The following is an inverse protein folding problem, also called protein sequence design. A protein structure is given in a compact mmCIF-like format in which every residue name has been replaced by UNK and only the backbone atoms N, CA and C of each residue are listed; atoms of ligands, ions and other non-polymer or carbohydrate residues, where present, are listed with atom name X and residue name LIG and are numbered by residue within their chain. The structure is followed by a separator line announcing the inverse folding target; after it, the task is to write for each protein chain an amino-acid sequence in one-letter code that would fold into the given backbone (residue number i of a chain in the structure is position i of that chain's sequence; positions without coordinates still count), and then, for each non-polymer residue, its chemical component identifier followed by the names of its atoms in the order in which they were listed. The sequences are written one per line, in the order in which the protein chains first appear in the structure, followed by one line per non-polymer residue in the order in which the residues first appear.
data_IF_567508806727
#
_entry.id   IF_567508806727
#
_cell.length_a   1.000
_cell.length_b   1.000
_cell.length_c   1.000
_cell.angle_alpha   90.00
_cell.angle_beta   90.00
_cell.angle_gamma   90.00
#
_symmetry.space_group_name_H-M   'P 1'
#
loop_
_entity.id
_entity.type
_entity.pdbx_description
1 polymer ?
#
# COMPACT_ATOMS: atom_id res chain seq x y z
N UNK A 1 24.00 28.13 -55.32
CA UNK A 1 25.03 27.37 -55.50
C UNK A 1 24.09 26.29 -53.85
N UNK A 2 23.28 25.67 -54.59
CA UNK A 2 22.60 24.05 -53.71
C UNK A 2 23.40 23.06 -54.25
N UNK A 3 23.79 22.38 -52.55
CA UNK A 3 24.26 20.78 -52.75
C UNK A 3 23.15 20.37 -51.93
N UNK A 4 22.72 19.36 -52.56
CA UNK A 4 21.69 18.42 -52.23
C UNK A 4 22.21 17.25 -51.65
N UNK A 5 22.34 16.47 -50.72
CA UNK A 5 22.18 15.14 -49.97
C UNK A 5 21.69 14.26 -49.95
N UNK A 6 21.51 13.44 -50.98
CA UNK A 6 20.46 12.41 -51.22
C UNK A 6 21.05 11.05 -50.14
N UNK A 7 20.53 10.83 -48.89
CA UNK A 7 20.86 9.35 -48.51
C UNK A 7 19.82 8.28 -48.79
N UNK A 8 19.84 6.96 -49.48
CA UNK A 8 18.99 6.22 -49.68
C UNK A 8 17.87 5.68 -48.36
N UNK A 9 16.90 5.67 -48.91
CA UNK A 9 16.28 4.74 -47.57
C UNK A 9 15.76 3.51 -48.02
N UNK A 10 16.57 2.66 -46.57
CA UNK A 10 16.79 0.84 -46.97
C UNK A 10 14.78 0.06 -46.68
N UNK A 11 14.99 -0.46 -47.67
CA UNK A 11 13.94 -1.00 -47.62
C UNK A 11 13.67 -2.39 -46.96
N UNK A 12 13.54 -2.48 -46.17
CA UNK A 12 13.26 -3.48 -45.04
C UNK A 12 11.99 -4.64 -46.09
N UNK A 13 12.42 -6.04 -46.76
CA UNK A 13 11.91 -7.24 -47.35
C UNK A 13 11.34 -7.62 -46.46
N UNK A 14 10.30 -7.95 -46.21
CA UNK A 14 9.58 -9.73 -45.44
C UNK A 14 10.52 -11.00 -46.35
N UNK A 15 11.11 -11.77 -45.37
CA UNK A 15 11.35 -13.03 -45.83
C UNK A 15 10.37 -13.35 -45.64
N UNK A 16 10.00 -14.21 -46.64
CA UNK A 16 8.86 -15.51 -46.77
C UNK A 16 9.15 -17.07 -45.72
N UNK A 17 8.90 -17.46 -44.96
CA UNK A 17 9.37 -18.91 -44.67
C UNK A 17 8.84 -20.15 -45.57
N UNK A 18 9.18 -20.26 -46.72
CA UNK A 18 8.78 -21.71 -47.25
C UNK A 18 8.76 -22.86 -46.56
N UNK A 19 7.51 -23.53 -46.35
CA UNK A 19 7.71 -24.77 -45.45
C UNK A 19 8.29 -26.14 -46.47
N UNK A 20 8.97 -26.26 -46.27
CA UNK A 20 9.70 -27.68 -47.35
C UNK A 20 9.33 -28.82 -46.64
N UNK A 21 8.37 -29.93 -47.58
CA UNK A 21 8.01 -31.05 -46.60
C UNK A 21 8.96 -31.90 -47.13
N UNK A 22 9.67 -32.49 -46.77
CA UNK A 22 10.57 -33.64 -46.23
C UNK A 22 9.67 -34.80 -45.60
N UNK A 23 9.55 -36.03 -46.60
CA UNK A 23 8.87 -36.83 -46.59
C UNK A 23 10.36 -38.57 -46.14
N UNK A 24 9.66 -38.46 -44.75
CA UNK A 24 10.80 -39.61 -44.58
C UNK A 24 10.48 -40.96 -43.78
N UNK A 25 10.09 -41.95 -44.47
CA UNK A 25 9.67 -43.20 -44.36
C UNK A 25 10.52 -43.95 -42.96
N UNK A 26 10.42 -44.07 -41.82
CA UNK A 26 11.02 -44.76 -41.14
C UNK A 26 10.18 -45.93 -40.72
N UNK A 27 10.62 -47.24 -39.92
CA UNK A 27 9.93 -48.08 -39.34
C UNK A 27 9.68 -47.74 -37.92
N UNK A 28 8.42 -48.49 -37.25
CA UNK A 28 8.13 -48.21 -35.93
C UNK A 28 9.13 -48.04 -34.86
N UNK A 29 8.60 -47.18 -34.02
CA UNK A 29 8.47 -47.42 -32.41
C UNK A 29 7.76 -46.15 -32.27
N UNK A 30 6.63 -46.86 -31.32
CA UNK A 30 5.81 -46.13 -30.71
C UNK A 30 5.87 -45.50 -29.10
N UNK A 31 6.65 -44.35 -29.24
CA UNK A 31 7.52 -43.70 -28.53
C UNK A 31 5.64 -42.76 -27.66
N UNK A 32 5.05 -43.75 -26.91
CA UNK A 32 3.54 -42.50 -26.39
C UNK A 32 4.30 -41.71 -25.36
N UNK A 33 4.67 -40.15 -25.77
CA UNK A 33 4.86 -39.45 -25.06
C UNK A 33 3.65 -38.87 -24.62
N UNK A 34 3.49 -38.88 -22.95
CA UNK A 34 2.92 -38.97 -22.23
C UNK A 34 2.28 -37.56 -22.13
N UNK A 35 1.18 -36.66 -22.70
CA UNK A 35 1.42 -35.32 -22.51
C UNK A 35 0.89 -35.45 -20.89
N UNK A 36 1.80 -34.04 -20.13
CA UNK A 36 1.23 -34.23 -18.45
C UNK A 36 -0.16 -33.50 -18.57
N UNK A 37 -0.98 -34.18 -17.38
CA UNK A 37 -2.45 -33.72 -17.54
C UNK A 37 -2.58 -32.57 -17.19
N UNK A 38 -2.92 -31.55 -18.07
CA UNK A 38 -3.48 -30.02 -17.89
C UNK A 38 -4.33 -30.20 -16.68
N UNK A 39 -4.93 -31.19 -16.14
CA UNK A 39 -5.92 -31.02 -15.07
C UNK A 39 -5.21 -31.09 -13.66
N UNK A 40 -4.07 -30.88 -13.43
CA UNK A 40 -3.44 -30.49 -12.32
C UNK A 40 -2.92 -29.37 -11.68
N UNK A 41 -3.60 -28.02 -12.09
CA UNK A 41 -3.19 -27.37 -11.32
C UNK A 41 -4.56 -27.66 -10.27
N UNK A 42 -4.00 -28.48 -9.77
CA UNK A 42 -4.86 -28.39 -8.32
C UNK A 42 -3.83 -26.76 -7.62
N UNK A 43 -4.74 -26.31 -6.92
CA UNK A 43 -4.11 -24.83 -5.88
C UNK A 43 -3.51 -25.97 -4.75
N UNK A 44 -2.75 -24.97 -4.89
CA UNK A 44 -2.49 -25.66 -2.93
C UNK A 44 -2.86 -25.85 -2.37
N UNK A 45 -3.04 -27.00 -1.56
CA UNK A 45 -4.00 -27.20 -0.36
C UNK A 45 -3.46 -26.19 1.04
N UNK A 46 -4.52 -25.12 1.11
CA UNK A 46 -4.32 -24.11 2.49
C UNK A 46 -3.72 -25.06 3.20
N UNK A 47 -2.47 -24.41 3.13
CA UNK A 47 -1.99 -24.51 5.03
C UNK A 47 -2.85 -24.28 5.99
N UNK A 48 -2.73 -25.28 6.81
CA UNK A 48 -3.98 -25.42 7.83
C UNK A 48 -4.19 -24.21 8.78
N UNK A 49 -5.48 -23.68 8.05
CA UNK A 49 -6.30 -23.32 9.45
C UNK A 49 -6.06 -21.93 10.03
N UNK A 50 -6.09 -21.06 9.64
CA UNK A 50 -6.62 -19.58 10.14
C UNK A 50 -6.43 -18.41 8.96
N UNK A 51 -7.33 -18.43 7.61
CA UNK A 51 -7.77 -17.84 7.38
C UNK A 51 -8.26 -16.29 8.06
N UNK A 52 -7.38 -15.04 8.45
CA UNK A 52 -7.74 -14.36 9.20
C UNK A 52 -8.47 -13.43 8.26
N UNK A 53 -9.68 -13.21 8.48
CA UNK A 53 -10.37 -11.89 7.81
C UNK A 53 -9.75 -10.75 7.72
N UNK A 54 -9.59 -10.12 6.74
CA UNK A 54 -8.97 -8.45 6.95
C UNK A 54 -9.50 -7.99 7.70
N UNK A 55 -9.40 -7.17 8.49
CA UNK A 55 -9.73 -5.83 9.46
C UNK A 55 -9.99 -4.81 8.50
N UNK A 56 -11.06 -4.20 8.11
CA UNK A 56 -11.30 -3.15 7.17
C UNK A 56 -11.66 -1.66 8.20
N UNK A 57 -11.01 -1.09 7.48
CA UNK A 57 -11.39 0.28 8.42
C UNK A 57 -12.02 1.13 7.04
N UNK A 58 -11.89 2.48 7.23
CA UNK A 58 -11.91 4.02 6.33
C UNK A 58 -11.53 5.12 6.81
N UNK A 59 -11.20 5.87 5.71
CA UNK A 59 -10.30 7.10 5.93
C UNK A 59 -11.28 8.39 5.98
N UNK A 60 -11.51 9.00 7.00
CA UNK A 60 -12.44 9.77 7.03
C UNK A 60 -12.55 10.82 6.29
N UNK A 61 -11.15 11.53 5.61
CA UNK A 61 -10.82 12.76 5.58
C UNK A 61 -11.54 12.25 3.83
N UNK A 62 -11.70 11.46 3.00
CA UNK A 62 -12.34 11.07 1.57
C UNK A 62 -13.78 11.39 1.74
N UNK A 63 -13.98 11.76 2.91
CA UNK A 63 -15.89 11.70 3.03
C UNK A 63 -16.22 12.83 3.78
N UNK A 64 -15.62 14.16 2.92
CA UNK A 64 -15.63 15.37 4.17
C UNK A 64 -17.36 15.64 4.25
N UNK A 65 -18.17 15.24 3.16
CA UNK A 65 -19.58 15.68 3.43
C UNK A 65 -19.82 15.49 4.81
N UNK A 66 -19.95 14.07 5.20
CA UNK A 66 -20.13 13.13 6.13
C UNK A 66 -19.70 13.75 7.51
N UNK A 67 -20.39 13.89 8.49
CA UNK A 67 -20.02 14.32 9.96
C UNK A 67 -19.23 12.95 10.44
N UNK A 68 -18.34 12.81 11.53
CA UNK A 68 -17.85 11.88 12.34
C UNK A 68 -18.74 11.16 13.05
N UNK A 69 -20.27 11.38 13.00
CA UNK A 69 -20.72 10.66 14.07
C UNK A 69 -21.59 9.61 12.71
N UNK A 70 -21.93 10.50 11.61
CA UNK A 70 -22.94 9.85 10.37
C UNK A 70 -21.57 8.83 9.77
N UNK A 71 -20.09 8.78 9.91
CA UNK A 71 -19.01 7.97 9.28
C UNK A 71 -19.10 6.75 10.44
N UNK A 72 -19.02 7.01 11.76
CA UNK A 72 -19.00 5.87 12.70
C UNK A 72 -20.30 5.11 12.40
N UNK A 73 -21.57 5.67 12.26
CA UNK A 73 -22.98 5.03 12.17
C UNK A 73 -22.95 4.04 10.79
N UNK A 74 -22.21 4.45 9.52
CA UNK A 74 -22.28 3.96 8.16
C UNK A 74 -21.14 2.45 8.23
N UNK A 75 -20.16 2.94 9.43
CA UNK A 75 -18.55 2.27 9.00
C UNK A 75 -19.70 1.30 10.36
N UNK A 76 -20.00 0.78 11.20
CA UNK A 76 -20.94 0.04 11.89
C UNK A 76 -22.00 -1.29 11.20
N UNK A 77 -22.69 0.12 10.42
CA UNK A 77 -23.32 -0.89 9.40
C UNK A 77 -22.51 -1.68 8.56
N UNK A 78 -21.10 -1.23 7.90
CA UNK A 78 -20.77 -2.19 6.87
C UNK A 78 -20.06 -2.95 7.40
N UNK A 79 -19.84 -3.29 9.21
CA UNK A 79 -19.15 -4.03 9.74
C UNK A 79 -17.34 -3.57 9.93
N UNK A 80 -17.05 -2.35 9.29
CA UNK A 80 -15.96 -1.71 9.55
C UNK A 80 -15.41 -2.06 10.52
N UNK A 81 -14.02 -1.83 11.39
CA UNK A 81 -13.73 -2.19 12.52
C UNK A 81 -13.14 -1.13 12.74
N UNK A 82 -13.56 -0.06 12.46
CA UNK A 82 -12.66 1.57 12.38
C UNK A 82 -12.32 2.48 11.42
N UNK A 83 -12.09 3.66 11.77
CA UNK A 83 -11.77 4.68 11.05
C UNK A 83 -10.39 5.48 11.17
N UNK A 84 -9.91 5.42 9.59
CA UNK A 84 -8.71 5.91 9.75
C UNK A 84 -8.17 7.19 9.82
N UNK A 85 -6.99 8.18 9.90
CA UNK A 85 -6.88 9.11 10.02
C UNK A 85 -7.31 10.16 10.96
N UNK A 86 -7.44 9.59 11.92
CA UNK A 86 -8.35 10.64 13.16
C UNK A 86 -7.06 11.27 14.08
N UNK A 87 -7.94 11.93 14.86
CA UNK A 87 -6.82 12.66 15.87
C UNK A 87 -7.49 12.03 17.36
N UNK A 88 -6.75 12.07 18.60
CA UNK A 88 -7.12 12.09 20.22
C UNK A 88 -8.50 12.70 20.27
N UNK A 89 -8.81 14.13 19.82
CA UNK A 89 -9.95 14.52 20.02
C UNK A 89 -11.36 13.48 19.49
N UNK A 90 -11.02 12.97 18.22
CA UNK A 90 -11.99 12.32 18.14
C UNK A 90 -12.14 10.73 19.03
N UNK A 91 -11.23 10.42 19.33
CA UNK A 91 -11.64 9.14 20.12
C UNK A 91 -12.88 9.10 21.12
N UNK A 92 -13.21 9.69 21.50
CA UNK A 92 -14.89 10.05 22.56
C UNK A 92 -15.80 9.40 21.46
N UNK A 93 -16.03 9.87 20.33
CA UNK A 93 -17.05 9.24 19.60
C UNK A 93 -16.76 8.09 19.16
N UNK A 94 -15.66 7.52 18.26
CA UNK A 94 -14.91 5.94 17.74
C UNK A 94 -15.54 5.07 19.19
N UNK A 95 -15.51 5.59 20.20
CA UNK A 95 -15.07 4.57 21.60
C UNK A 95 -16.94 4.40 21.68
N UNK A 96 -17.86 5.05 21.64
CA UNK A 96 -19.59 5.78 21.63
C UNK A 96 -19.82 4.52 20.65
N UNK A 97 -19.52 4.20 19.78
CA UNK A 97 -20.03 3.65 18.23
C UNK A 97 -19.07 2.08 18.29
N UNK A 98 -18.10 2.26 19.67
CA UNK A 98 -17.55 0.54 19.48
C UNK A 98 -16.53 0.57 18.09
N UNK A 99 -16.02 2.01 17.86
CA UNK A 99 -14.72 1.46 17.19
C UNK A 99 -13.58 1.97 17.30
N UNK A 100 -12.70 1.49 16.59
CA UNK A 100 -11.01 1.79 16.80
C UNK A 100 -10.43 3.02 16.09
N UNK A 101 -9.66 3.81 16.34
CA UNK A 101 -8.77 4.50 15.72
C UNK A 101 -8.11 3.37 14.83
N UNK A 102 -7.82 3.02 13.58
CA UNK A 102 -7.01 2.02 13.08
C UNK A 102 -6.07 3.00 13.06
N UNK A 103 -5.61 3.79 12.45
CA UNK A 103 -4.56 4.93 12.33
C UNK A 103 -4.54 6.17 12.83
N UNK A 104 -3.90 6.80 13.89
CA UNK A 104 -4.21 8.31 14.63
C UNK A 104 -2.97 9.03 13.71
N UNK A 105 -3.39 10.16 13.49
CA UNK A 105 -3.01 10.69 13.03
C UNK A 105 -1.78 11.83 13.59
N UNK A 106 -0.93 12.24 13.30
CA UNK A 106 0.68 12.95 13.80
C UNK A 106 1.00 14.27 12.83
N UNK A 107 2.44 14.34 12.79
CA UNK A 107 2.65 15.64 12.13
C UNK A 107 2.55 15.96 10.76
N UNK A 108 2.53 17.11 9.86
CA UNK A 108 2.61 17.49 8.65
C UNK A 108 3.02 16.78 7.95
N UNK A 109 2.23 16.40 6.48
CA UNK A 109 3.07 15.12 5.56
C UNK A 109 4.11 16.03 4.94
N UNK A 110 4.09 17.18 4.44
CA UNK A 110 5.88 18.06 4.21
C UNK A 110 6.46 18.27 4.80
N UNK A 111 6.41 18.33 5.93
CA UNK A 111 7.67 18.77 6.80
C UNK A 111 7.96 17.36 7.97
N UNK A 112 8.27 16.78 7.06
CA UNK A 112 8.90 15.40 7.91
C UNK A 112 10.20 15.40 8.40
N UNK A 113 10.37 13.95 7.99
CA UNK A 113 11.49 12.98 8.97
C UNK A 113 12.97 13.34 8.48
N UNK A 114 12.94 13.18 7.15
CA UNK A 114 14.01 13.44 6.15
C UNK A 114 15.10 14.88 6.13
N UNK A 115 14.18 16.18 6.93
CA UNK A 115 14.87 17.35 7.28
C UNK A 115 15.15 17.36 8.60
N UNK A 116 16.11 17.60 8.67
CA UNK A 116 16.30 17.98 10.64
C UNK A 116 15.74 18.66 11.05
N UNK A 117 15.36 20.01 10.39
CA UNK A 117 14.83 21.52 11.15
C UNK A 117 13.72 21.10 12.37
N UNK A 118 12.67 20.24 10.97
CA UNK A 118 11.65 19.59 11.26
C UNK A 118 11.31 18.47 12.79
N UNK A 119 12.57 18.07 13.20
CA UNK A 119 12.43 16.82 14.11
C UNK A 119 12.31 17.06 15.60
N UNK A 120 12.35 18.31 15.93
CA UNK A 120 12.15 18.72 17.24
C UNK A 120 10.46 18.62 17.23
N UNK A 121 10.01 19.41 16.43
CA UNK A 121 7.86 19.21 16.75
C UNK A 121 7.93 18.03 16.04
N UNK A 122 8.09 17.50 15.06
CA UNK A 122 7.83 16.01 14.99
C UNK A 122 7.37 14.85 15.66
N UNK A 123 8.79 14.93 16.63
CA UNK A 123 9.22 13.92 17.50
C UNK A 123 8.39 14.49 18.90
N UNK A 124 7.78 15.51 19.42
CA UNK A 124 7.24 16.39 20.19
C UNK A 124 6.04 15.90 20.13
N UNK A 125 5.69 15.68 18.53
CA UNK A 125 4.10 15.38 18.02
C UNK A 125 3.77 14.00 18.45
N UNK A 126 5.13 13.33 17.89
CA UNK A 126 4.87 11.90 17.82
C UNK A 126 4.90 10.76 19.23
N UNK A 127 5.65 11.99 19.69
CA UNK A 127 5.71 11.30 21.40
C UNK A 127 4.07 11.52 22.41
N UNK A 128 3.61 12.97 21.77
CA UNK A 128 2.42 13.00 22.53
C UNK A 128 1.09 12.58 21.78
N UNK A 129 1.37 11.47 20.27
CA UNK A 129 0.00 11.37 19.82
C UNK A 129 0.10 10.01 20.35
N UNK A 130 1.80 8.95 20.54
CA UNK A 130 2.09 7.48 20.57
C UNK A 130 1.63 7.16 22.22
N UNK A 131 1.42 8.84 23.65
CA UNK A 131 0.93 8.19 24.64
C UNK A 131 -0.73 8.81 24.28
N UNK A 132 -0.95 9.07 23.71
CA UNK A 132 -2.29 9.18 23.17
C UNK A 132 -3.08 7.86 23.12
N UNK A 133 -2.40 7.18 21.80
CA UNK A 133 -3.15 5.98 21.69
C UNK A 133 -3.07 4.98 22.23
N UNK A 134 -1.67 4.77 22.70
CA UNK A 134 -1.82 3.72 24.23
C UNK A 134 -2.66 4.00 25.07
N UNK A 135 -3.02 5.06 25.28
CA UNK A 135 -4.13 5.50 27.05
C UNK A 135 -5.74 5.45 26.08
N UNK A 136 -6.01 5.13 25.00
CA UNK A 136 -6.99 5.14 24.67
C UNK A 136 -7.25 3.00 23.96
N UNK A 137 -6.07 2.53 23.83
CA UNK A 137 -6.24 1.37 23.54
C UNK A 137 -5.96 1.21 22.59
N UNK A 138 -5.40 2.29 21.31
CA UNK A 138 -5.47 2.12 19.70
C UNK A 138 -4.18 1.50 19.69
N UNK A 139 -3.29 1.34 18.47
CA UNK A 139 -2.22 0.60 18.24
C UNK A 139 -1.23 1.22 16.96
N UNK A 140 -1.88 2.08 16.18
CA UNK A 140 -1.13 2.58 14.77
C UNK A 140 -0.76 4.32 14.84
N UNK A 141 0.11 5.14 14.66
CA UNK A 141 0.61 6.18 14.60
C UNK A 141 1.28 6.46 13.42
N UNK A 142 0.74 7.52 12.13
CA UNK A 142 0.91 7.80 10.32
C UNK A 142 2.62 8.85 11.69
N UNK A 143 3.33 8.35 10.79
CA UNK A 143 4.58 9.42 10.34
C UNK A 143 4.97 9.68 8.79
N UNK A 144 5.53 10.85 8.22
CA UNK A 144 6.15 11.13 7.07
C UNK A 144 7.46 11.00 7.23
N UNK A 145 7.91 11.20 6.00
CA UNK A 145 9.15 11.13 5.73
C UNK A 145 9.64 12.64 5.46
N UNK A 146 8.57 13.48 5.07
CA UNK A 146 8.63 14.65 4.54
C UNK A 146 8.99 14.87 2.83
N UNK A 147 8.68 16.46 2.22
CA UNK A 147 9.61 16.76 1.25
C UNK A 147 10.93 17.04 1.01
N UNK A 148 11.92 16.21 -0.30
CA UNK A 148 13.22 16.61 -0.33
C UNK A 148 13.58 17.59 0.14
N UNK A 149 13.45 18.50 -0.96
CA UNK A 149 13.54 19.89 -0.75
C UNK A 149 15.08 20.30 -1.11
N UNK A 150 15.52 19.08 -2.34
CA UNK A 150 16.88 18.93 -2.69
C UNK A 150 17.78 18.10 -1.94
N UNK A 151 17.47 17.70 -0.43
CA UNK A 151 18.39 16.49 0.41
C UNK A 151 18.24 15.43 -0.47
N UNK A 152 19.65 14.93 -0.25
CA UNK A 152 19.83 13.92 -1.05
C UNK A 152 19.38 12.80 0.24
N UNK A 153 18.75 11.65 -1.05
CA UNK A 153 18.35 10.83 -0.08
C UNK A 153 18.55 9.59 0.45
N UNK A 154 19.71 9.70 0.58
CA UNK A 154 21.04 9.00 1.31
C UNK A 154 20.83 9.43 3.03
N UNK A 155 20.86 10.91 2.68
CA UNK A 155 20.96 11.82 3.51
C UNK A 155 19.50 11.47 4.42
N UNK A 156 18.63 11.76 3.46
CA UNK A 156 17.44 12.07 4.00
C UNK A 156 17.21 10.63 4.80
N UNK A 157 17.20 9.81 4.55
CA UNK A 157 17.01 8.23 4.78
C UNK A 157 18.11 8.15 6.51
N UNK A 158 18.90 8.85 6.48
CA UNK A 158 19.88 8.70 8.17
C UNK A 158 19.33 9.90 8.95
N UNK A 159 18.44 10.89 8.35
CA UNK A 159 18.19 12.31 8.90
C UNK A 159 16.39 11.18 9.61
N UNK A 160 15.65 10.39 8.59
CA UNK A 160 14.64 9.69 9.28
C UNK A 160 15.18 8.95 10.10
N UNK A 161 15.82 8.13 10.41
CA UNK A 161 16.68 6.41 10.75
C UNK A 161 16.92 7.51 12.34
N UNK A 162 17.71 8.52 12.44
CA UNK A 162 18.07 9.22 13.56
C UNK A 162 17.06 10.03 14.32
N UNK A 163 15.70 10.25 13.91
CA UNK A 163 14.90 10.91 14.51
C UNK A 163 13.66 9.36 15.00
N UNK A 164 13.31 8.51 14.29
CA UNK A 164 12.75 7.20 14.63
C UNK A 164 13.63 6.64 15.69
N UNK A 165 14.63 6.44 15.89
CA UNK A 165 15.48 6.16 16.87
C UNK A 165 14.92 7.06 17.95
N UNK A 166 15.04 8.14 18.31
CA UNK A 166 14.85 8.98 19.24
C UNK A 166 13.49 8.71 20.17
N UNK A 167 12.44 8.28 19.30
CA UNK A 167 11.23 7.65 19.12
C UNK A 167 10.53 6.32 19.33
N UNK A 168 11.33 5.31 18.75
CA UNK A 168 10.45 4.31 18.58
C UNK A 168 10.40 3.07 19.75
N UNK A 169 11.91 3.59 20.96
CA UNK A 169 11.71 3.05 22.12
C UNK A 169 10.35 3.49 23.14
N UNK A 170 9.62 4.39 23.29
CA UNK A 170 8.51 5.15 23.47
C UNK A 170 7.31 4.28 23.14
N UNK A 171 7.08 4.13 21.51
CA UNK A 171 6.26 3.04 20.69
C UNK A 171 6.79 1.20 21.48
N UNK A 172 7.68 0.81 21.73
CA UNK A 172 7.88 -0.26 21.85
C UNK A 172 7.73 -0.27 23.63
N UNK A 173 7.60 0.57 24.26
CA UNK A 173 6.55 0.70 25.54
C UNK A 173 5.53 0.47 25.89
N UNK A 174 4.83 1.34 24.41
CA UNK A 174 3.50 1.72 24.70
C UNK A 174 2.57 0.47 24.13
N UNK A 175 3.59 -0.02 23.25
CA UNK A 175 3.17 -1.01 22.63
C UNK A 175 2.23 -0.16 20.95
N UNK A 176 2.63 0.45 20.71
CA UNK A 176 2.29 1.40 19.52
C UNK A 176 3.22 0.87 18.20
N UNK A 177 2.53 0.89 17.18
CA UNK A 177 3.88 0.77 15.98
C UNK A 177 3.27 2.08 14.96
N UNK A 178 4.79 2.75 14.91
CA UNK A 178 4.73 4.29 13.81
C UNK A 178 4.54 3.06 12.33
N UNK A 179 4.05 4.43 11.78
CA UNK A 179 3.60 3.66 10.43
C UNK A 179 4.01 4.57 9.67
N UNK A 180 5.42 4.51 8.79
CA UNK A 180 5.53 5.74 7.24
C UNK A 180 4.65 5.16 6.41
N UNK A 181 4.59 6.45 5.58
CA UNK A 181 3.63 6.28 4.67
C UNK A 181 3.89 6.23 3.41
N UNK A 182 4.16 5.14 2.37
CA UNK A 182 4.99 5.57 1.15
C UNK A 182 4.03 5.97 0.71
N UNK A 183 3.92 7.42 -0.73
CA UNK A 183 3.55 8.07 -1.11
C UNK A 183 3.79 8.36 -2.88
N UNK A 184 3.17 8.29 -3.63
CA UNK A 184 3.41 8.51 -4.75
C UNK A 184 4.45 10.28 -4.80
N UNK A 185 5.30 10.63 -5.64
CA UNK A 185 6.02 11.62 -5.80
C UNK A 185 5.77 12.05 -7.59
N UNK A 186 5.17 11.21 -8.34
CA UNK A 186 5.02 11.16 -9.68
C UNK A 186 3.95 12.28 -10.04
N UNK A 187 2.73 11.90 -9.28
CA UNK A 187 1.38 12.76 -9.38
C UNK A 187 1.10 13.42 -8.26
N UNK A 188 0.54 13.05 -7.16
CA UNK A 188 0.10 13.75 -5.64
C UNK A 188 1.21 14.23 -4.99
N UNK A 189 2.36 13.99 -4.41
CA UNK A 189 3.24 14.35 -3.50
C UNK A 189 4.68 14.30 -4.04
N UNK A 190 4.64 15.50 -5.27
CA UNK A 190 6.29 15.78 -5.82
C UNK A 190 6.76 15.94 -5.06
N UNK A 191 8.00 15.78 -4.85
CA UNK A 191 9.03 15.81 -3.92
C UNK A 191 9.28 14.92 -2.64
N UNK A 192 8.52 14.54 -2.39
CA UNK A 192 7.74 13.61 -1.04
C UNK A 192 9.22 12.48 -1.05
N UNK A 193 10.07 12.09 -0.12
CA UNK A 193 11.59 11.50 0.02
C UNK A 193 11.43 9.98 0.43
N UNK A 194 9.81 9.18 1.07
CA UNK A 194 9.64 8.21 0.76
C UNK A 194 8.54 7.44 -0.16
N UNK A 195 9.14 7.90 -1.49
CA UNK A 195 8.16 7.40 -2.49
C UNK A 195 8.31 6.35 -3.10
N UNK A 196 9.53 4.78 -2.61
CA UNK A 196 8.87 3.55 -2.65
C UNK A 196 9.21 2.65 -1.85
N UNK A 197 9.19 1.35 -2.14
CA UNK A 197 8.81 0.32 -1.20
C UNK A 197 10.82 0.03 -0.64
N UNK A 198 11.62 -0.03 -1.85
CA UNK A 198 13.06 -0.39 -1.56
C UNK A 198 13.32 0.71 -0.61
N UNK A 199 13.29 1.82 -0.49
CA UNK A 199 14.05 3.01 0.50
C UNK A 199 13.24 2.67 1.71
N UNK A 200 11.85 3.06 1.85
CA UNK A 200 11.11 2.43 2.87
C UNK A 200 11.52 1.11 3.67
N UNK A 201 12.07 0.32 3.20
CA UNK A 201 12.54 -0.96 3.57
C UNK A 201 14.08 -1.15 4.35
N UNK A 202 14.97 -0.56 3.59
CA UNK A 202 15.91 -0.05 4.12
C UNK A 202 15.86 1.33 5.46
N UNK A 203 14.78 2.19 5.27
CA UNK A 203 14.73 3.01 6.61
C UNK A 203 14.14 1.79 7.86
N UNK A 204 13.45 0.85 7.57
CA UNK A 204 12.73 -0.08 8.53
C UNK A 204 13.82 -1.08 9.12
N UNK A 205 15.13 -1.17 8.38
CA UNK A 205 16.16 -2.10 8.70
C UNK A 205 17.04 -1.39 9.47
N UNK A 206 17.60 0.12 8.84
CA UNK A 206 18.34 1.00 9.68
C UNK A 206 17.33 1.41 11.17
N UNK A 207 16.11 1.65 11.21
CA UNK A 207 15.42 1.33 12.54
C UNK A 207 16.03 -0.15 13.32
N UNK A 208 15.52 -0.72 12.83
CA UNK A 208 15.55 -2.04 13.78
C UNK A 208 14.67 -2.60 14.27
N UNK A 209 14.06 -1.83 14.61
CA UNK A 209 12.82 -2.13 15.74
C UNK A 209 11.13 -2.86 14.69
N UNK A 210 10.49 -3.72 15.56
CA UNK A 210 9.22 -4.31 14.91
C UNK A 210 7.77 -3.52 15.20
N UNK A 211 8.58 -1.84 15.69
CA UNK A 211 7.57 -0.91 16.22
C UNK A 211 7.55 0.17 15.41
N UNK A 212 8.68 0.19 13.88
CA UNK A 212 8.31 0.83 12.89
C UNK A 212 8.20 0.13 11.94
N UNK A 213 7.72 0.12 11.20
CA UNK A 213 6.62 -0.32 9.97
C UNK A 213 6.19 0.54 8.81
N UNK A 214 6.06 0.38 7.88
CA UNK A 214 5.41 1.37 6.37
C UNK A 214 3.86 1.16 6.12
N UNK A 215 3.17 1.93 5.87
CA UNK A 215 2.07 1.90 5.40
C UNK A 215 2.15 1.94 4.56
N UNK A 216 1.64 0.61 3.63
CA UNK A 216 1.65 0.43 2.00
C UNK A 216 0.15 0.75 1.52
N UNK A 217 0.64 1.71 1.13
CA UNK A 217 -0.73 2.45 0.60
C UNK A 217 -0.89 1.65 -1.63
N UNK A 218 -1.66 1.63 -1.66
CA UNK A 218 -1.63 0.35 -2.77
C UNK A 218 -2.10 1.32 -3.86
N UNK A 219 -2.59 2.65 -3.48
CA UNK A 219 -2.90 3.30 -4.80
C UNK A 219 -1.98 3.97 -5.22
N UNK A 220 -0.83 4.48 -3.97
CA UNK A 220 0.38 5.41 -4.34
C UNK A 220 1.37 3.92 -5.09
N UNK A 221 1.68 3.35 -4.72
CA UNK A 221 2.59 2.41 -5.13
C UNK A 221 2.42 1.85 -6.48
N UNK A 222 1.02 1.59 -6.64
CA UNK A 222 0.75 1.41 -8.19
C UNK A 222 1.15 2.75 -8.98
N UNK A 223 1.25 3.45 -8.74
CA UNK A 223 1.77 4.49 -9.55
C UNK A 223 3.45 4.72 -9.54
N UNK A 224 4.06 3.97 -8.25
CA UNK A 224 5.15 4.41 -8.79
C UNK A 224 6.01 2.74 -8.84
N UNK A 225 5.64 1.96 -8.48
CA UNK A 225 6.29 0.68 -8.87
C UNK A 225 5.51 -0.41 -9.72
N UNK A 226 4.23 -0.38 -9.39
CA UNK A 226 3.28 -1.63 -9.98
C UNK A 226 3.72 -2.80 -9.33
N UNK A 227 2.87 -3.74 -9.99
CA UNK A 227 3.75 -5.76 -9.25
C UNK A 227 3.17 -5.85 -7.48
N UNK A 228 2.09 -5.20 -7.59
CA UNK A 228 1.73 -5.32 -6.35
C UNK A 228 1.54 -6.28 -5.26
N UNK A 229 1.25 -7.32 -5.95
CA UNK A 229 1.11 -8.52 -5.12
C UNK A 229 2.40 -9.42 -4.83
N UNK A 230 3.21 -9.30 -5.82
CA UNK A 230 5.08 -9.85 -5.80
C UNK A 230 5.62 -8.84 -4.49
N UNK A 231 5.51 -7.54 -4.62
CA UNK A 231 5.93 -6.21 -3.40
C UNK A 231 4.99 -7.32 -2.20
N UNK A 232 3.64 -7.49 -1.77
CA UNK A 232 3.56 -7.95 -0.69
C UNK A 232 3.63 -8.94 -0.35
N UNK A 233 3.94 -10.00 -1.11
CA UNK A 233 4.28 -11.24 -0.91
C UNK A 233 5.45 -11.60 0.02
N UNK A 234 6.55 -10.41 -0.78
CA UNK A 234 8.48 -10.64 -0.66
C UNK A 234 8.49 -9.76 1.19
N UNK A 235 7.85 -8.60 0.97
CA UNK A 235 8.12 -7.77 2.13
C UNK A 235 7.09 -7.27 3.08
N UNK A 236 6.06 -8.16 3.13
CA UNK A 236 4.92 -8.26 4.29
C UNK A 236 5.49 -7.70 5.55
N UNK A 237 6.55 -8.16 6.13
CA UNK A 237 7.16 -7.97 7.07
C UNK A 237 7.30 -7.15 7.52
N UNK A 238 7.44 -5.52 6.59
CA UNK A 238 7.40 -4.45 6.75
C UNK A 238 6.40 -3.82 6.69
N UNK A 239 5.66 -3.93 6.07
CA UNK A 239 3.98 -3.30 5.92
C UNK A 239 3.05 -3.71 7.45
N UNK A 240 2.53 -2.62 8.25
CA UNK A 240 1.88 -2.58 9.56
C UNK A 240 0.38 -2.31 9.30
N UNK A 241 0.41 -1.44 7.86
CA UNK A 241 -0.96 -0.70 7.54
C UNK A 241 -1.22 -1.07 5.88
N UNK A 242 -2.58 -1.01 5.28
CA UNK A 242 -2.55 -0.72 3.71
C UNK A 242 -3.74 0.08 3.56
N UNK A 243 -3.79 0.93 2.58
CA UNK A 243 -4.63 1.50 1.90
C UNK A 243 -4.87 1.38 0.66
N UNK A 244 -5.95 1.66 0.45
CA UNK A 244 -6.61 1.38 -1.12
C UNK A 244 -7.08 2.51 -1.60
N UNK A 245 -6.88 2.57 -3.13
CA UNK A 245 -7.78 3.31 -3.80
C UNK A 245 -7.78 3.05 -5.30
N UNK A 246 -8.66 3.07 -6.10
CA UNK A 246 -8.81 3.28 -7.45
C UNK A 246 -7.77 3.54 -8.28
N UNK A 247 -6.94 3.28 -9.37
CA UNK A 247 -6.11 3.80 -9.92
C UNK A 247 -6.21 3.51 -11.42
N UNK A 248 -6.43 4.86 -12.48
CA UNK A 248 -5.94 6.05 -12.00
C UNK A 248 -6.95 6.59 -11.19
N UNK A 249 -6.73 8.28 -10.66
CA UNK A 249 -7.76 8.92 -9.90
C UNK A 249 -7.93 9.38 -8.00
N UNK A 250 -7.77 7.88 -7.66
CA UNK A 250 -7.89 7.47 -6.28
C UNK A 250 -9.32 7.39 -6.02
N UNK A 251 -9.95 6.83 -6.91
CA UNK A 251 -11.84 6.97 -6.78
C UNK A 251 -11.80 5.28 -5.87
N UNK A 252 -13.05 5.00 -6.56
CA UNK A 252 -13.69 3.83 -6.54
C UNK A 252 -13.12 2.89 -6.48
N UNK A 253 -12.86 1.28 -6.01
CA UNK A 253 -12.33 0.36 -6.29
C UNK A 253 -13.31 -0.74 -7.39
N UNK A 254 -14.15 -0.10 -8.51
CA UNK A 254 -14.94 -0.67 -9.35
C UNK A 254 -13.94 -1.10 -10.66
N UNK A 255 -14.93 -1.54 -11.63
CA UNK A 255 -14.37 -1.47 -12.97
C UNK A 255 -13.69 -0.64 -13.88
N UNK A 256 -13.90 0.71 -13.60
CA UNK A 256 -13.37 2.12 -13.80
C UNK A 256 -11.83 2.16 -13.73
N UNK A 257 -10.78 1.37 -12.94
CA UNK A 257 -9.24 1.47 -12.35
C UNK A 257 -8.78 0.10 -12.59
N UNK A 258 -7.41 -0.04 -12.84
CA UNK A 258 -6.83 -0.90 -13.25
C UNK A 258 -6.20 -2.02 -11.80
N UNK A 259 -6.65 -1.68 -10.66
CA UNK A 259 -6.24 -2.85 -9.83
C UNK A 259 -7.44 -3.87 -9.86
N UNK A 260 -6.92 -5.24 -9.44
CA UNK A 260 -7.45 -6.07 -9.29
C UNK A 260 -7.53 -6.48 -7.44
N UNK A 261 -8.33 -5.62 -6.67
CA UNK A 261 -8.49 -5.47 -5.68
C UNK A 261 -9.29 -7.32 -4.75
N UNK A 262 -9.63 -7.99 -5.44
CA UNK A 262 -10.09 -9.28 -4.66
C UNK A 262 -8.91 -10.10 -4.78
N UNK A 263 -7.78 -10.36 -5.70
CA UNK A 263 -6.24 -11.06 -5.56
C UNK A 263 -5.27 -10.23 -4.92
N UNK A 264 -5.31 -9.10 -4.38
CA UNK A 264 -4.50 -7.97 -3.75
C UNK A 264 -4.76 -8.58 -2.38
N UNK A 265 -6.23 -8.26 -1.50
CA UNK A 265 -6.69 -8.28 -0.95
C UNK A 265 -6.64 -10.29 -0.02
N UNK A 266 -6.35 -11.01 -1.21
CA UNK A 266 -6.13 -12.41 -1.11
C UNK A 266 -4.74 -12.78 -0.82
N UNK A 267 -3.99 -11.65 -1.56
CA UNK A 267 -2.63 -11.96 -0.97
C UNK A 267 -2.19 -11.32 0.61
N UNK A 268 -2.91 -10.13 1.01
CA UNK A 268 -2.47 -9.77 2.39
C UNK A 268 -2.85 -10.36 3.32
N UNK A 269 -4.60 -11.23 3.09
CA UNK A 269 -4.50 -12.08 4.14
C UNK A 269 -3.79 -13.21 4.16
N UNK A 270 -3.06 -14.16 2.68
CA UNK A 270 -2.59 -15.10 2.45
C UNK A 270 -1.31 -14.89 3.68
N UNK A 271 -0.66 -13.51 3.74
CA UNK A 271 0.45 -13.49 5.09
C UNK A 271 0.40 -13.77 6.41
N UNK A 272 -0.72 -13.70 6.95
CA UNK A 272 -1.31 -13.91 8.24
C UNK A 272 -1.40 -12.34 8.61
N UNK A 273 -1.29 -11.43 7.72
CA UNK A 273 -1.17 -9.60 8.31
C UNK A 273 -2.45 -9.70 9.22
N UNK A 274 -2.61 -9.17 10.42
CA UNK A 274 -2.97 -8.50 11.67
C UNK A 274 -3.71 -7.22 11.56
N UNK A 275 -2.87 -6.64 10.94
CA UNK A 275 -3.27 -5.32 11.03
C UNK A 275 -4.34 -4.62 10.11
N UNK A 276 -4.69 -3.73 10.03
CA UNK A 276 -5.98 -2.76 9.58
C UNK A 276 -5.53 -2.10 7.77
N UNK A 277 -6.65 -2.89 7.33
CA UNK A 277 -6.76 -2.49 5.50
C UNK A 277 -7.65 -1.69 5.12
N UNK A 278 -7.32 -0.45 5.27
CA UNK A 278 -8.42 1.24 5.74
C UNK A 278 -8.36 1.49 4.06
N UNK A 279 -9.99 1.94 3.24
CA UNK A 279 -10.51 2.55 2.51
C UNK A 279 -9.81 3.55 1.90
N UNK A 280 -9.20 4.28 1.10
CA UNK A 280 -8.76 5.60 1.10
C UNK A 280 -9.00 6.15 -0.37
N UNK A 281 -10.30 6.02 -0.66
CA UNK A 281 -10.65 6.73 -2.13
C UNK A 281 -11.56 7.86 -2.21
N UNK A 282 -11.33 8.77 -3.20
CA UNK A 282 -12.09 9.57 -3.14
C UNK A 282 -13.78 9.63 -3.97
N UNK A 283 -14.67 9.19 -3.18
CA UNK A 283 -16.05 8.87 -3.94
C UNK A 283 -16.51 10.18 -5.08
N UNK A 284 -16.90 9.75 -6.61
CA UNK A 284 -16.90 9.99 -7.40
C UNK A 284 -18.74 9.83 -7.38
N UNK A 285 -19.10 9.42 -7.26
CA UNK A 285 -20.79 8.36 -7.12
C UNK A 285 -21.02 9.03 -5.49
N UNK A 286 -22.06 7.89 -5.48
CA UNK A 286 -22.31 7.75 -3.61
C UNK A 286 -21.89 7.40 -3.02
N UNK A 287 -21.31 8.11 -1.94
CA UNK A 287 -20.24 7.68 -1.07
C UNK A 287 -20.41 6.68 -0.29
N UNK A 288 -21.48 6.24 -0.29
CA UNK A 288 -21.88 4.71 0.84
C UNK A 288 -22.22 3.78 -0.31
N UNK A 289 -22.17 4.13 -1.10
CA UNK A 289 -22.41 2.61 -2.43
C UNK A 289 -21.40 2.57 -2.61
N UNK A 290 -20.10 3.19 -2.84
CA UNK A 290 -19.07 3.10 -3.37
C UNK A 290 -18.48 2.19 -1.88
N UNK A 291 -18.20 2.63 -0.59
CA UNK A 291 -17.83 2.27 -0.07
C UNK A 291 -18.33 0.94 -0.02
N UNK A 292 -19.71 0.51 0.22
CA UNK A 292 -20.51 -0.39 0.57
C UNK A 292 -19.56 -1.68 -0.59
N UNK A 293 -19.30 -1.20 -1.74
CA UNK A 293 -18.67 -2.24 -3.03
C UNK A 293 -17.27 -2.47 -2.51
N UNK A 294 -16.53 -1.85 -2.41
CA UNK A 294 -15.32 -1.74 -2.05
C UNK A 294 -14.91 -2.45 -0.61
N UNK A 295 -16.05 -2.81 0.47
CA UNK A 295 -15.71 -3.28 1.49
C UNK A 295 -15.92 -5.02 0.70
N UNK A 296 -17.26 -5.15 0.05
CA UNK A 296 -17.76 -6.43 -0.17
C UNK A 296 -16.48 -7.07 -1.69
N UNK A 297 -15.65 -6.52 -2.09
CA UNK A 297 -14.83 -6.85 -2.88
C UNK A 297 -13.36 -7.30 -2.41
N UNK A 298 -13.55 -6.67 -1.24
CA UNK A 298 -12.47 -6.97 -0.02
C UNK A 298 -12.34 -8.05 1.07
N UNK A 299 -13.51 -8.67 0.93
CA UNK A 299 -14.33 -10.22 1.61
C UNK A 299 -13.12 -11.39 0.63
N UNK A 300 -12.53 -11.44 2.31
CA UNK A 300 -11.46 -12.53 1.86
C UNK A 300 -11.85 -13.55 3.32
#
# INVERSE_FOLDING_TARGET
MQKENNQPQETITRRNFGFGAVSAVAAGASITVALPNLSALQAADPVDGKKGKLKQSVCKWCYSKLSLEEMCNEAVKLGLVGIDLLKPEDFATLKKHGLLCTMVSSHPLTDGLCDEKYHEASLKTLNDVIEATSAAGYRNVICFSGNARGIDRKIGLKNCAAALKKVVGVAEKKNVIINMELLNSRVDHPDYMCDNSAWGIELCKEVGSNHFKLLYDIYHMQIMEGDIIRSIQKNHQYFGHYHTGGNPGRHELNDQQELFYPAIAKAIAATGFDGYFAHEFIPVGDPITGLTDAVKLCLV
#
